data_IF_154489686374
#
_entry.id   IF_154489686374
#
_cell.length_a   1.000
_cell.length_b   1.000
_cell.length_c   1.000
_cell.angle_alpha   90.00
_cell.angle_beta   90.00
_cell.angle_gamma   90.00
#
_symmetry.space_group_name_H-M   'P 1'
#
loop_
_entity.id
_entity.type
_entity.pdbx_description
1 polymer ?
#
# COMPACT_ATOMS: atom_id res chain seq x y z
N UNK A 1 34.46 -21.39 4.86
CA UNK A 1 34.19 -20.20 6.09
C UNK A 1 33.99 -18.88 5.51
N UNK A 2 32.92 -18.61 4.48
CA UNK A 2 32.71 -17.57 4.14
C UNK A 2 32.62 -16.24 5.78
N UNK A 3 32.21 -16.61 6.24
CA UNK A 3 32.10 -15.37 7.55
C UNK A 3 33.25 -14.90 7.82
N UNK A 4 34.12 -15.53 8.41
CA UNK A 4 35.34 -15.45 8.66
C UNK A 4 36.16 -14.99 7.84
N UNK A 5 35.89 -15.29 6.28
CA UNK A 5 36.59 -14.39 5.24
C UNK A 5 36.42 -12.76 4.74
N UNK A 6 34.98 -12.78 5.43
CA UNK A 6 34.48 -11.49 5.10
C UNK A 6 34.68 -10.43 6.82
N UNK A 7 35.52 -10.82 7.76
CA UNK A 7 35.49 -10.79 9.43
C UNK A 7 33.77 -10.21 9.61
N UNK A 8 33.06 -10.82 9.20
CA UNK A 8 31.58 -10.51 9.85
C UNK A 8 31.23 -11.67 11.42
N UNK A 9 32.52 -12.36 11.83
CA UNK A 9 32.27 -13.54 12.85
C UNK A 9 31.66 -12.40 14.12
N UNK A 10 32.00 -12.08 14.54
CA UNK A 10 32.12 -11.83 15.63
C UNK A 10 30.34 -10.47 15.64
N UNK A 11 30.26 -10.12 14.17
CA UNK A 11 28.81 -9.24 14.10
C UNK A 11 27.54 -10.85 14.09
N UNK A 12 27.99 -11.92 13.50
CA UNK A 12 26.89 -12.73 13.71
C UNK A 12 26.80 -13.39 14.99
N UNK A 13 27.79 -13.69 15.99
CA UNK A 13 27.88 -14.33 16.76
C UNK A 13 27.44 -13.06 18.37
N UNK A 14 27.92 -12.23 17.88
CA UNK A 14 27.34 -11.20 19.11
C UNK A 14 26.19 -10.73 19.46
N UNK A 15 25.94 -10.28 17.82
CA UNK A 15 24.80 -9.69 17.61
C UNK A 15 23.13 -10.47 17.61
N UNK A 16 23.48 -10.98 15.94
CA UNK A 16 22.38 -12.25 15.39
C UNK A 16 21.97 -13.13 15.95
N UNK A 17 23.30 -13.78 16.06
CA UNK A 17 22.78 -14.85 17.23
C UNK A 17 21.87 -14.75 18.47
N UNK A 18 22.45 -13.92 19.06
CA UNK A 18 21.35 -13.20 20.42
C UNK A 18 19.89 -13.14 20.21
N UNK A 19 19.96 -12.35 18.89
CA UNK A 19 18.43 -11.81 18.42
C UNK A 19 17.05 -13.22 18.44
N UNK A 20 18.34 -13.95 17.83
CA UNK A 20 17.20 -15.43 17.47
C UNK A 20 15.97 -15.51 18.55
N UNK A 21 16.80 -16.27 19.64
CA UNK A 21 15.64 -16.52 20.86
C UNK A 21 14.68 -14.87 21.20
N UNK A 22 15.33 -13.83 21.15
CA UNK A 22 14.22 -12.86 21.48
C UNK A 22 13.16 -12.74 20.22
N UNK A 23 13.70 -13.10 18.77
CA UNK A 23 12.52 -12.78 18.23
C UNK A 23 11.60 -13.97 18.23
N UNK A 24 12.11 -15.42 18.61
CA UNK A 24 11.43 -16.60 18.77
C UNK A 24 10.75 -16.45 19.74
N UNK A 25 10.66 -15.67 20.68
CA UNK A 25 10.35 -15.49 21.59
C UNK A 25 8.92 -14.79 21.71
N UNK A 26 8.72 -13.64 20.69
CA UNK A 26 8.12 -13.06 19.92
C UNK A 26 6.93 -12.78 18.95
N UNK A 27 7.77 -13.93 18.63
CA UNK A 27 6.49 -14.89 17.47
C UNK A 27 6.14 -15.99 18.38
N UNK A 28 6.59 -16.21 19.48
CA UNK A 28 5.34 -17.49 20.18
C UNK A 28 4.49 -16.67 21.20
N UNK A 29 4.56 -15.10 21.48
CA UNK A 29 3.61 -14.16 21.96
C UNK A 29 2.46 -13.19 21.34
N UNK A 30 1.57 -14.82 20.70
CA UNK A 30 0.52 -14.03 20.02
C UNK A 30 -0.08 -12.53 20.41
N UNK A 31 -0.17 -11.33 19.70
CA UNK A 31 -1.38 -10.31 19.74
C UNK A 31 -2.60 -10.81 19.92
N UNK A 32 -3.00 -10.67 20.52
CA UNK A 32 -4.42 -10.53 20.56
C UNK A 32 -5.55 -9.11 20.58
N UNK A 33 -6.36 -9.25 19.35
CA UNK A 33 -6.91 -8.40 18.56
C UNK A 33 -7.97 -9.06 18.50
N UNK A 34 -8.75 -7.48 18.59
CA UNK A 34 -10.14 -8.20 18.72
C UNK A 34 -10.93 -8.07 17.41
N UNK A 35 -11.52 -8.81 16.66
CA UNK A 35 -11.59 -9.73 15.23
C UNK A 35 -13.26 -8.52 15.05
N UNK A 36 -14.17 -8.17 16.35
CA UNK A 36 -15.46 -7.83 15.51
C UNK A 36 -15.26 -6.21 15.85
N UNK A 37 -14.60 -5.69 16.24
CA UNK A 37 -14.15 -4.10 16.27
C UNK A 37 -13.46 -4.36 14.37
N UNK A 38 -12.41 -4.73 14.61
CA UNK A 38 -11.74 -4.86 12.87
C UNK A 38 -13.05 -4.96 11.92
N UNK A 39 -13.81 -5.98 12.24
CA UNK A 39 -15.10 -5.81 11.12
C UNK A 39 -15.57 -5.04 10.89
N UNK A 40 -16.41 -4.25 11.83
CA UNK A 40 -16.99 -3.13 12.10
C UNK A 40 -16.07 -2.21 11.38
N UNK A 41 -14.74 -2.34 11.44
CA UNK A 41 -14.24 -0.72 11.27
C UNK A 41 -13.95 -1.07 9.54
N UNK A 42 -13.59 -2.14 9.51
CA UNK A 42 -13.62 -2.85 7.62
C UNK A 42 -14.94 -2.07 7.05
N UNK A 43 -16.58 -2.63 7.75
CA UNK A 43 -17.28 -2.70 7.43
C UNK A 43 -17.68 -1.10 7.00
N UNK A 44 -17.29 -0.34 7.86
CA UNK A 44 -17.30 1.51 8.19
C UNK A 44 -16.59 2.06 6.71
N UNK A 45 -15.53 1.47 7.04
CA UNK A 45 -14.53 2.00 5.70
C UNK A 45 -14.62 1.26 4.20
N UNK A 46 -15.33 0.61 4.25
CA UNK A 46 -16.18 -0.10 2.66
C UNK A 46 -17.56 0.87 2.49
N UNK A 47 -18.02 0.60 3.26
CA UNK A 47 -19.56 1.52 3.23
C UNK A 47 -19.22 3.38 2.80
N UNK A 48 -17.69 3.76 3.47
CA UNK A 48 -17.28 5.05 3.29
C UNK A 48 -16.74 5.16 1.50
N UNK A 49 -16.00 4.07 1.38
CA UNK A 49 -15.23 3.75 0.48
C UNK A 49 -16.55 3.87 -1.04
N UNK A 50 -17.65 3.06 -1.13
CA UNK A 50 -18.46 2.78 -2.09
C UNK A 50 -19.11 4.00 -1.88
N UNK A 51 -19.67 5.25 -0.78
CA UNK A 51 -20.62 5.86 -0.82
C UNK A 51 -19.62 7.35 -2.04
N UNK A 52 -17.84 7.24 -1.55
CA UNK A 52 -17.18 7.78 -2.46
C UNK A 52 -17.30 7.80 -3.99
N UNK A 53 -17.12 6.32 -4.17
CA UNK A 53 -17.26 6.01 -5.79
C UNK A 53 -18.41 6.48 -6.39
N UNK A 54 -19.74 5.95 -5.65
CA UNK A 54 -20.74 6.45 -6.11
C UNK A 54 -21.06 8.01 -6.68
N UNK A 55 -20.65 9.03 -5.70
CA UNK A 55 -20.06 10.31 -6.15
C UNK A 55 -19.55 11.15 -7.17
N UNK A 56 -18.39 10.07 -7.34
CA UNK A 56 -17.22 10.03 -8.02
C UNK A 56 -17.90 9.79 -9.64
N UNK A 57 -19.02 8.51 -9.62
CA UNK A 57 -19.40 8.32 -10.92
C UNK A 57 -20.84 8.90 -11.23
N UNK A 58 -21.26 9.84 -10.13
CA UNK A 58 -22.52 10.90 -10.32
C UNK A 58 -21.99 12.06 -10.72
N UNK A 59 -21.15 12.59 -10.07
CA UNK A 59 -19.91 13.66 -11.10
C UNK A 59 -19.36 13.41 -12.25
N UNK A 60 -19.26 12.64 -12.53
CA UNK A 60 -18.43 12.11 -14.07
C UNK A 60 -19.22 11.99 -14.70
N UNK A 61 -20.81 11.42 -14.60
CA UNK A 61 -21.92 10.95 -15.33
C UNK A 61 -21.41 9.05 -16.08
N UNK A 62 -19.98 8.74 -15.75
CA UNK A 62 -20.43 7.20 -16.39
C UNK A 62 -19.15 6.51 -14.99
N UNK A 63 -19.23 5.36 -15.27
CA UNK A 63 -18.48 4.50 -14.49
C UNK A 63 -16.89 3.92 -14.73
N UNK A 64 -16.33 4.07 -14.17
CA UNK A 64 -14.66 3.71 -14.33
C UNK A 64 -14.06 3.06 -13.55
N UNK A 65 -12.79 2.21 -13.48
CA UNK A 65 -12.12 1.96 -12.52
C UNK A 65 -11.00 2.73 -11.73
N UNK A 66 -11.42 3.40 -10.66
CA UNK A 66 -10.30 4.57 -9.90
C UNK A 66 -9.24 3.87 -9.47
N UNK A 67 -8.83 2.79 -9.45
CA UNK A 67 -7.91 1.96 -8.91
C UNK A 67 -6.82 1.71 -10.78
N UNK A 68 -7.19 2.32 -11.48
CA UNK A 68 -6.31 2.28 -13.28
C UNK A 68 -6.08 3.61 -12.89
N UNK A 69 -5.01 3.74 -13.34
CA UNK A 69 -4.16 4.86 -13.28
C UNK A 69 -4.42 5.94 -14.38
N UNK A 70 -4.66 4.95 -15.65
CA UNK A 70 -5.07 5.35 -16.89
C UNK A 70 -6.12 5.64 -16.94
N UNK A 71 -7.31 5.07 -16.68
CA UNK A 71 -8.94 5.47 -16.91
C UNK A 71 -9.25 6.48 -15.78
N UNK A 72 -8.54 6.69 -14.80
CA UNK A 72 -8.13 8.14 -13.83
C UNK A 72 -7.78 9.53 -14.46
N UNK A 73 -6.97 8.93 -15.03
CA UNK A 73 -6.40 10.00 -16.03
C UNK A 73 -6.98 10.78 -16.99
N UNK A 74 -7.77 10.04 -18.03
CA UNK A 74 -8.51 10.02 -19.22
C UNK A 74 -9.57 10.70 -18.61
N UNK A 75 -10.23 10.54 -17.46
CA UNK A 75 -11.25 11.25 -16.47
C UNK A 75 -11.00 12.71 -16.18
N UNK A 76 -10.07 12.77 -15.17
CA UNK A 76 -9.21 14.11 -14.54
C UNK A 76 -9.08 15.17 -15.82
N UNK A 77 -8.41 14.55 -16.85
CA UNK A 77 -7.78 15.63 -17.60
C UNK A 77 -8.44 15.26 -19.09
N UNK A 78 -9.07 14.65 -19.73
CA UNK A 78 -9.39 14.31 -21.34
C UNK A 78 -10.86 15.10 -21.25
N UNK A 79 -11.50 14.01 -19.91
CA UNK A 79 -12.95 15.02 -19.45
C UNK A 79 -13.23 15.95 -19.09
N UNK A 80 -12.66 16.11 -17.18
CA UNK A 80 -12.94 17.29 -16.58
C UNK A 80 -12.27 18.01 -16.65
N UNK A 81 -11.04 18.50 -17.60
CA UNK A 81 -10.21 19.35 -17.93
C UNK A 81 -9.83 20.20 -17.04
N UNK A 82 -9.25 19.77 -15.82
CA UNK A 82 -8.95 20.30 -14.47
C UNK A 82 -7.61 21.13 -14.58
N UNK A 83 -7.17 20.26 -15.26
CA UNK A 83 -5.62 21.28 -15.60
C UNK A 83 -5.01 21.03 -17.26
N UNK A 84 -4.93 22.05 -17.84
CA UNK A 84 -4.24 21.94 -19.23
C UNK A 84 -2.96 21.71 -19.05
N UNK A 85 -2.25 21.78 -17.88
CA UNK A 85 -0.51 22.35 -18.08
C UNK A 85 -0.14 21.21 -17.29
N UNK A 86 -0.99 19.46 -16.17
CA UNK A 86 -0.22 18.66 -15.78
C UNK A 86 0.64 17.51 -16.79
N UNK A 87 1.57 18.10 -16.72
CA UNK A 87 2.59 17.38 -17.38
C UNK A 87 2.10 15.85 -17.56
N UNK A 88 1.53 15.22 -19.01
CA UNK A 88 1.30 14.01 -19.09
C UNK A 88 2.62 13.56 -19.56
N UNK A 89 3.41 12.05 -18.50
CA UNK A 89 4.60 11.26 -18.28
C UNK A 89 3.74 10.81 -19.86
N UNK A 90 3.22 10.90 -21.00
CA UNK A 90 2.53 10.03 -22.09
C UNK A 90 2.75 10.72 -23.53
N UNK A 91 3.99 11.25 -23.39
CA UNK A 91 4.76 11.57 -24.93
C UNK A 91 6.22 11.34 -24.94
N UNK A 92 7.08 9.94 -25.29
CA UNK A 92 8.36 9.69 -25.89
C UNK A 92 9.42 10.00 -24.80
N UNK A 93 9.71 8.81 -24.69
CA UNK A 93 11.43 8.57 -25.12
C UNK A 93 11.23 7.21 -26.05
N UNK A 94 11.75 7.85 -27.09
CA UNK A 94 12.15 7.14 -28.31
C UNK A 94 13.72 6.52 -27.93
#
# INVERSE_FOLDING_TARGET
MKLVSFNQWALFTDIEMKLVPILACMETRAINIDASVFLKFSDILKSKLTKLEKKIFEEVGHSFSINSHVQLRQVLYEELKLDEEAETPSKDKK
#
